data_IF_591685375346
#
_entry.id   IF_591685375346
#
_cell.length_a   1.000
_cell.length_b   1.000
_cell.length_c   1.000
_cell.angle_alpha   90.00
_cell.angle_beta   90.00
_cell.angle_gamma   90.00
#
_symmetry.space_group_name_H-M   'P 1'
#
loop_
_entity.id
_entity.type
_entity.pdbx_description
1 polymer ?
#
# COMPACT_ATOMS: atom_id res chain seq x y z
N UNK A 1 5.27 20.08 22.02
CA UNK A 1 5.94 18.88 21.10
C UNK A 1 5.64 18.97 19.77
N UNK A 2 6.84 19.38 19.32
CA UNK A 2 6.94 18.95 17.75
C UNK A 2 7.19 17.99 17.61
N UNK A 3 6.54 17.19 17.23
CA UNK A 3 6.77 15.62 16.34
C UNK A 3 7.24 16.04 15.02
N UNK A 4 8.14 16.63 14.38
CA UNK A 4 8.59 16.25 13.21
C UNK A 4 9.01 14.72 12.96
N UNK A 5 8.08 14.23 12.06
CA UNK A 5 8.50 13.18 10.86
C UNK A 5 7.94 12.88 10.22
N UNK A 6 8.13 14.34 9.01
CA UNK A 6 7.86 14.49 7.76
C UNK A 6 8.38 13.28 6.88
N UNK A 7 8.43 12.06 6.82
CA UNK A 7 8.55 11.39 5.84
C UNK A 7 7.32 10.39 4.90
N UNK A 8 6.28 11.59 4.32
CA UNK A 8 5.19 11.19 3.90
C UNK A 8 5.77 11.36 2.22
N UNK A 9 4.81 10.00 1.73
CA UNK A 9 4.73 9.76 0.08
C UNK A 9 3.78 10.10 0.04
N UNK A 10 3.58 10.93 -1.50
CA UNK A 10 2.55 11.08 -2.50
C UNK A 10 1.90 10.22 -2.82
N UNK A 11 0.68 9.94 -2.64
CA UNK A 11 0.01 8.61 -3.04
C UNK A 11 -0.64 9.06 -4.81
N UNK A 12 0.25 8.60 -5.27
CA UNK A 12 -0.19 8.90 -6.45
C UNK A 12 -0.27 10.28 -7.60
N UNK A 13 0.28 10.94 -6.70
CA UNK A 13 0.67 12.62 -7.30
C UNK A 13 2.22 12.27 -7.87
N UNK A 14 3.00 13.61 -8.93
CA UNK A 14 4.32 13.45 -8.87
C UNK A 14 5.00 14.22 -7.59
N UNK A 15 6.00 12.76 -7.28
CA UNK A 15 6.82 13.35 -5.99
C UNK A 15 7.44 14.85 -5.74
N UNK A 16 7.27 15.63 -6.69
CA UNK A 16 7.64 16.94 -6.87
C UNK A 16 6.30 17.73 -6.00
N UNK A 17 5.50 17.61 -5.95
CA UNK A 17 4.09 18.77 -5.59
C UNK A 17 3.91 18.14 -3.87
N UNK A 18 4.58 19.28 -3.41
CA UNK A 18 4.25 19.45 -2.00
C UNK A 18 3.06 20.20 -0.96
N UNK A 19 1.98 20.21 -1.87
CA UNK A 19 0.79 20.85 -1.74
C UNK A 19 -0.25 19.46 -1.75
N UNK A 20 0.32 18.38 -2.23
CA UNK A 20 -0.87 16.79 -2.80
C UNK A 20 -1.55 16.64 -1.46
N UNK A 21 -2.85 16.51 -1.24
CA UNK A 21 -3.71 16.40 -0.28
C UNK A 21 -3.15 14.62 0.07
N UNK A 22 -3.00 13.95 -0.51
CA UNK A 22 -2.81 12.62 -0.34
C UNK A 22 -1.63 12.13 0.16
N UNK A 23 -1.33 11.65 0.89
CA UNK A 23 0.04 11.67 1.96
C UNK A 23 -0.31 10.21 2.32
N UNK A 24 1.29 9.13 2.28
CA UNK A 24 0.78 8.38 3.10
C UNK A 24 2.73 7.50 3.57
N UNK A 25 2.58 7.51 5.13
CA UNK A 25 3.81 6.95 5.56
C UNK A 25 5.48 6.30 4.86
N UNK A 26 6.30 6.68 4.65
CA UNK A 26 7.15 5.60 4.46
C UNK A 26 6.90 4.40 4.97
N UNK A 27 7.23 3.57 4.07
CA UNK A 27 7.06 1.81 4.77
C UNK A 27 8.51 1.26 5.56
N UNK A 28 7.66 0.98 7.02
CA UNK A 28 8.62 0.47 7.94
C UNK A 28 8.76 -0.84 8.22
N UNK A 29 9.91 -1.44 7.59
CA UNK A 29 10.30 -3.02 7.72
C UNK A 29 10.70 -3.81 9.07
N UNK A 30 10.98 -4.23 9.67
CA UNK A 30 11.06 -5.19 10.66
C UNK A 30 11.98 -6.47 10.45
N UNK A 31 13.31 -6.96 10.07
CA UNK A 31 13.61 -8.22 9.56
C UNK A 31 14.06 -8.94 10.62
N UNK A 32 13.05 -10.06 10.76
CA UNK A 32 13.27 -10.80 12.18
C UNK A 32 14.35 -11.87 11.63
N UNK A 33 15.40 -12.27 12.04
CA UNK A 33 16.58 -13.20 11.61
C UNK A 33 16.17 -14.71 12.57
N UNK A 34 15.33 -14.80 12.98
CA UNK A 34 15.14 -16.00 14.10
C UNK A 34 14.76 -17.11 13.14
N UNK A 35 14.10 -17.15 12.03
CA UNK A 35 13.65 -18.07 11.65
C UNK A 35 14.17 -18.26 9.88
N UNK A 36 14.90 -17.79 9.14
CA UNK A 36 15.32 -17.63 8.33
C UNK A 36 15.25 -16.47 6.96
N UNK A 37 15.50 -15.58 8.26
CA UNK A 37 14.58 -13.96 7.70
C UNK A 37 13.19 -14.00 7.42
N UNK A 38 12.56 -13.33 8.08
CA UNK A 38 11.11 -12.65 8.08
C UNK A 38 11.12 -11.56 8.38
N UNK A 39 10.43 -10.79 6.67
CA UNK A 39 10.29 -9.31 7.27
C UNK A 39 9.07 -9.06 7.32
N UNK A 40 8.76 -8.10 8.65
CA UNK A 40 7.39 -7.69 9.11
C UNK A 40 7.46 -6.51 8.97
N UNK A 41 6.23 -5.89 8.27
CA UNK A 41 5.96 -4.30 8.01
C UNK A 41 5.37 -4.16 9.39
N UNK A 42 5.73 -2.87 9.98
CA UNK A 42 5.16 -2.64 11.07
C UNK A 42 4.10 -1.36 11.18
N UNK A 43 4.81 -0.75 10.08
CA UNK A 43 3.46 0.59 9.75
C UNK A 43 2.17 0.40 8.85
N UNK A 44 2.11 -1.08 8.80
CA UNK A 44 0.94 -1.57 7.99
C UNK A 44 -0.23 -0.80 7.88
N UNK A 45 -0.84 -0.69 9.04
CA UNK A 45 -2.06 0.09 9.72
C UNK A 45 -2.01 1.45 9.25
N UNK A 46 -1.04 2.12 9.49
CA UNK A 46 -1.09 3.12 9.12
C UNK A 46 -1.07 3.62 7.93
N UNK A 47 -0.73 2.62 6.98
CA UNK A 47 -0.68 2.74 5.15
C UNK A 47 -2.07 2.45 4.65
N UNK A 48 -2.49 1.41 5.48
CA UNK A 48 -3.83 1.00 5.29
C UNK A 48 -5.07 2.08 5.53
N UNK A 49 -4.80 2.76 6.60
CA UNK A 49 -5.57 4.15 6.92
C UNK A 49 -5.37 4.86 6.02
N UNK A 50 -4.03 4.97 5.38
CA UNK A 50 -3.73 6.13 4.35
C UNK A 50 -4.53 5.88 3.03
N UNK A 51 -4.67 4.49 2.25
CA UNK A 51 -5.08 4.25 1.65
C UNK A 51 -6.74 3.68 1.73
N UNK A 52 -7.19 3.99 2.58
CA UNK A 52 -8.62 3.53 3.36
C UNK A 52 -8.82 1.97 2.32
N UNK A 53 -7.99 1.20 2.81
CA UNK A 53 -8.01 -0.44 2.01
C UNK A 53 -7.66 -1.57 3.31
N UNK A 54 -8.57 -2.54 3.30
CA UNK A 54 -8.71 -3.67 4.11
C UNK A 54 -6.47 -4.11 3.81
N UNK A 55 -5.89 -4.43 4.83
CA UNK A 55 -4.65 -4.92 5.27
C UNK A 55 -4.50 -6.42 4.49
N UNK A 56 -5.97 -7.20 4.55
CA UNK A 56 -5.92 -8.57 3.86
C UNK A 56 -5.46 -8.49 2.32
N UNK A 57 -6.24 -7.38 1.18
CA UNK A 57 -6.92 -7.12 0.05
C UNK A 57 -5.00 -6.92 0.14
N UNK A 58 -4.19 -6.08 0.17
CA UNK A 58 -2.84 -5.32 -0.17
C UNK A 58 -1.69 -6.32 0.12
N UNK A 59 -2.34 -7.40 1.23
CA UNK A 59 -1.42 -8.60 1.59
C UNK A 59 -1.49 -10.01 0.06
N UNK A 60 -2.51 -10.03 -0.56
CA UNK A 60 -2.68 -10.96 -1.41
C UNK A 60 -2.33 -10.21 -2.51
N UNK A 61 -2.17 -8.84 -2.77
CA UNK A 61 -1.45 -8.47 -4.27
C UNK A 61 -0.25 -8.51 -3.39
N UNK A 62 0.46 -7.84 -2.51
CA UNK A 62 2.19 -8.47 -2.19
C UNK A 62 2.24 -9.50 -2.52
N UNK A 63 1.42 -10.52 -1.96
CA UNK A 63 2.21 -12.13 -2.05
C UNK A 63 2.12 -12.58 -3.80
N UNK A 64 0.98 -11.71 -4.31
CA UNK A 64 1.78 -12.12 -5.99
C UNK A 64 2.72 -11.63 -6.78
N UNK A 65 3.02 -10.45 -6.25
CA UNK A 65 3.93 -9.60 -7.01
C UNK A 65 5.31 -9.93 -6.37
N UNK A 66 5.55 -10.16 -4.85
CA UNK A 66 6.67 -10.96 -4.31
C UNK A 66 6.82 -12.26 -4.55
N UNK A 67 5.94 -13.06 -5.48
CA UNK A 67 5.98 -14.49 -5.62
C UNK A 67 6.01 -15.55 -3.79
N UNK A 68 5.31 -14.94 -3.35
CA UNK A 68 5.72 -15.42 -1.71
C UNK A 68 4.63 -15.34 -0.40
N UNK A 69 4.19 -16.33 -0.12
CA UNK A 69 2.73 -16.23 0.92
C UNK A 69 3.13 -14.79 2.12
N UNK A 70 2.44 -13.83 2.13
CA UNK A 70 2.07 -12.77 3.12
C UNK A 70 1.01 -13.34 3.76
N UNK A 71 1.75 -13.21 5.05
CA UNK A 71 0.44 -13.29 6.51
C UNK A 71 0.13 -12.26 6.81
N UNK A 72 -0.56 -12.24 7.72
CA UNK A 72 -1.60 -10.80 8.48
C UNK A 72 -0.71 -11.15 9.87
N UNK A 73 -0.74 -10.75 10.36
CA UNK A 73 0.06 -11.14 11.75
C UNK A 73 -0.19 -9.62 12.80
N UNK A 74 -1.03 -9.74 13.58
CA UNK A 74 -1.73 -8.90 14.44
C UNK A 74 -2.02 -7.57 13.94
N UNK A 75 -2.30 -7.62 12.30
CA UNK A 75 -2.63 -6.27 11.57
C UNK A 75 -1.52 -6.02 10.88
N UNK A 76 -0.20 -6.64 11.34
CA UNK A 76 1.24 -6.52 10.52
C UNK A 76 1.61 -7.60 9.16
N UNK A 77 1.90 -7.12 7.88
CA UNK A 77 2.05 -7.90 6.86
C UNK A 77 3.50 -8.58 7.35
N UNK A 78 3.31 -10.16 7.80
CA UNK A 78 5.04 -10.52 8.09
C UNK A 78 4.88 -11.74 6.28
N UNK A 79 6.16 -11.76 6.46
CA UNK A 79 6.43 -12.67 4.61
C UNK A 79 7.46 -13.45 5.08
N UNK A 80 7.72 -14.59 4.60
CA UNK A 80 9.18 -15.52 4.66
C UNK A 80 10.37 -14.81 4.17
N UNK A 81 11.25 -14.97 4.24
CA UNK A 81 12.59 -14.21 3.33
C UNK A 81 13.25 -12.97 3.92
N UNK A 82 14.07 -12.80 3.86
CA UNK A 82 14.53 -11.04 3.59
C UNK A 82 14.21 -10.43 2.55
N UNK A 83 13.09 -9.63 2.46
CA UNK A 83 12.65 -8.72 1.66
C UNK A 83 13.14 -7.13 2.07
N UNK A 84 13.84 -6.54 1.16
CA UNK A 84 14.14 -5.11 1.15
C UNK A 84 12.86 -4.18 1.19
N UNK A 85 12.92 -3.02 1.99
CA UNK A 85 12.35 -2.05 2.14
C UNK A 85 11.74 -1.37 1.41
N UNK A 86 12.85 -1.27 0.23
CA UNK A 86 12.80 -0.60 -0.82
C UNK A 86 11.45 -1.71 -2.32
N UNK A 87 12.08 -2.32 -2.34
CA UNK A 87 10.98 -3.57 -3.61
C UNK A 87 9.27 -4.02 -2.67
N UNK A 88 9.41 -3.54 -1.51
CA UNK A 88 7.82 -3.82 -0.64
C UNK A 88 7.61 -2.28 -1.28
N UNK A 89 8.29 -1.01 -1.42
CA UNK A 89 7.68 0.13 -1.71
C UNK A 89 7.38 -0.05 -3.02
N UNK A 90 8.02 0.01 -3.81
CA UNK A 90 7.68 -0.56 -5.39
C UNK A 90 6.21 -0.94 -5.30
N UNK A 91 6.11 -2.58 -4.85
CA UNK A 91 4.98 -2.86 -5.34
C UNK A 91 3.88 -2.22 -4.73
N UNK A 92 3.65 -1.46 -3.64
CA UNK A 92 2.79 -0.55 -3.13
C UNK A 92 2.43 0.04 -3.97
N UNK A 93 3.62 1.24 -4.30
CA UNK A 93 3.39 1.73 -5.39
C UNK A 93 2.71 1.74 -6.66
N UNK A 94 2.68 -0.02 -7.17
CA UNK A 94 2.14 -0.70 -8.43
C UNK A 94 0.55 -0.68 -7.71
N UNK A 95 0.34 -1.21 -6.65
CA UNK A 95 -0.66 -1.29 -5.93
C UNK A 95 -1.50 0.16 -6.27
N UNK A 96 -0.84 0.60 -5.65
CA UNK A 96 -1.67 1.93 -5.46
C UNK A 96 -1.99 3.02 -6.58
N UNK A 97 -1.88 2.37 -7.97
CA UNK A 97 -1.78 3.15 -9.25
C UNK A 97 -2.79 1.94 -9.82
N UNK A 98 -2.82 0.48 -9.85
CA UNK A 98 -3.56 -0.04 -10.51
C UNK A 98 -4.97 -0.36 -9.86
N UNK A 99 -4.98 -0.42 -8.21
CA UNK A 99 -5.94 -0.50 -7.10
C UNK A 99 -6.45 0.35 -6.61
N UNK A 100 -6.16 1.28 -6.57
CA UNK A 100 -6.45 2.67 -5.45
C UNK A 100 -6.67 4.11 -6.66
N UNK A 101 -5.92 4.22 -7.46
CA UNK A 101 -5.78 5.76 -8.02
C UNK A 101 -7.21 4.96 -9.50
N UNK A 102 -7.91 5.92 -9.35
CA UNK A 102 -8.95 6.14 -10.45
C UNK A 102 -8.13 6.09 -11.60
N UNK A 103 -8.02 5.35 -12.70
CA UNK A 103 -7.95 5.38 -14.25
C UNK A 103 -8.61 6.75 -14.99
N UNK A 104 -9.47 7.07 -14.56
CA UNK A 104 -10.03 8.23 -15.37
C UNK A 104 -9.63 9.48 -14.97
N UNK A 105 -9.84 9.59 -13.37
CA UNK A 105 -9.46 11.10 -12.43
C UNK A 105 -8.22 11.16 -11.69
N UNK A 106 -7.76 9.89 -11.30
CA UNK A 106 -6.73 9.95 -10.74
C UNK A 106 -6.53 9.84 -9.13
N UNK A 107 -8.01 10.20 -8.64
CA UNK A 107 -8.34 10.32 -7.24
C UNK A 107 -7.78 9.14 -6.62
N UNK A 108 -7.19 8.50 -5.60
CA UNK A 108 -6.98 7.32 -4.27
C UNK A 108 -8.13 7.40 -4.04
N UNK A 109 -9.13 8.56 -3.65
CA UNK A 109 -10.67 8.20 -2.81
C UNK A 109 -11.61 7.11 -3.82
N UNK A 110 -11.38 5.76 -4.28
CA UNK A 110 -12.14 5.03 -4.45
C UNK A 110 -12.49 3.44 -3.33
N UNK A 111 -13.49 2.92 -3.75
CA UNK A 111 -14.41 1.69 -3.14
C UNK A 111 -13.61 0.90 -4.32
N UNK A 112 -13.15 -0.28 -3.63
CA UNK A 112 -12.49 -1.57 -4.22
C UNK A 112 -14.19 -2.76 -3.92
N UNK A 113 -14.34 -3.18 -5.05
CA UNK A 113 -15.48 -4.16 -5.04
C UNK A 113 -14.78 -5.37 -5.70
N UNK A 114 -14.99 -6.33 -5.57
CA UNK A 114 -14.59 -7.59 -5.77
C UNK A 114 -13.87 -8.10 -7.39
N UNK A 115 -14.80 -7.29 -8.07
CA UNK A 115 -14.49 -6.99 -9.27
C UNK A 115 -14.08 -5.78 -10.20
N UNK A 116 -14.82 -4.64 -9.31
CA UNK A 116 -14.81 -3.53 -10.30
C UNK A 116 -13.90 -2.15 -8.78
N UNK A 117 -13.36 -1.14 -9.47
CA UNK A 117 -13.03 -0.11 -8.84
C UNK A 117 -14.15 1.16 -8.59
N UNK A 118 -14.78 1.40 -8.16
CA UNK A 118 -15.63 2.90 -7.89
C UNK A 118 -15.21 3.86 -7.37
N UNK A 119 -14.88 5.28 -8.02
CA UNK A 119 -14.68 6.30 -7.54
C UNK A 119 -15.33 7.14 -6.96
N UNK A 120 -15.16 7.76 -5.77
CA UNK A 120 -16.28 8.75 -5.39
C UNK A 120 -16.29 9.75 -5.45
N UNK A 121 -15.27 10.52 -6.35
CA UNK A 121 -15.27 11.86 -7.01
C UNK A 121 -15.85 11.55 -8.45
N UNK A 122 -15.49 10.89 -9.29
CA UNK A 122 -16.00 10.96 -10.65
C UNK A 122 -17.19 10.08 -10.82
N UNK A 123 -17.57 9.16 -9.89
CA UNK A 123 -18.26 8.14 -10.16
C UNK A 123 -18.21 6.90 -10.85
N UNK A 124 -17.13 6.90 -11.78
CA UNK A 124 -16.56 5.97 -12.82
C UNK A 124 -16.06 4.70 -12.47
N UNK A 125 -16.54 3.36 -12.48
CA UNK A 125 -16.20 2.05 -12.27
C UNK A 125 -15.33 1.63 -13.55
N UNK A 126 -13.96 1.25 -12.53
CA UNK A 126 -13.09 0.75 -13.37
C UNK A 126 -13.37 -1.04 -13.22
N UNK A 127 -13.25 -1.87 -14.70
CA UNK A 127 -13.55 -3.29 -14.24
C UNK A 127 -11.86 -3.43 -14.09
N UNK A 128 -11.45 -4.08 -12.84
CA UNK A 128 -10.38 -5.29 -12.56
C UNK A 128 -10.28 -5.99 -13.66
N UNK A 129 -9.33 -5.87 -14.48
CA UNK A 129 -9.32 -7.39 -15.26
C UNK A 129 -7.98 -7.92 -14.62
N UNK A 130 -8.69 -9.18 -13.56
CA UNK A 130 -8.00 -10.50 -12.77
C UNK A 130 -6.85 -11.24 -13.78
#
# INVERSE_FOLDING_TARGET
>A
MSFTNSKQLNIGGSASDPFYRYKMPKISTVVQRKSGGTTVVDNTQAICDSLSRDASVIAKFLSKELGRPVQLKNGSWSMHGEVKMQTIQECIFSYIKAYVLCGVCGNPETILHSKKLECKSCGNETKLHS
#
